data_IF_651617784672
#
_entry.id   IF_651617784672
#
_cell.length_a   1.000
_cell.length_b   1.000
_cell.length_c   1.000
_cell.angle_alpha   90.00
_cell.angle_beta   90.00
_cell.angle_gamma   90.00
#
_symmetry.space_group_name_H-M   'P 1'
#
loop_
_entity.id
_entity.type
_entity.pdbx_description
1 polymer ?
#
# COMPACT_ATOMS: atom_id res chain seq x y z
N UNK A 1 -11.74 0.84 -4.69
CA UNK A 1 -10.41 0.58 -4.51
C UNK A 1 -10.29 -0.66 -3.79
N UNK A 2 -9.32 -1.56 -3.78
CA UNK A 2 -8.99 -2.43 -2.22
C UNK A 2 -7.97 -1.75 -1.84
N UNK A 3 -7.34 -2.05 -0.85
CA UNK A 3 -6.02 -1.88 0.17
C UNK A 3 -5.83 -3.21 0.83
N UNK A 4 -4.51 -3.62 0.37
CA UNK A 4 -3.82 -4.73 0.51
C UNK A 4 -2.38 -4.45 1.92
N UNK A 5 -2.85 -4.50 2.99
CA UNK A 5 -1.55 -4.52 3.88
C UNK A 5 -0.10 -4.79 3.48
N UNK A 6 0.54 -5.03 4.70
CA UNK A 6 2.02 -5.47 3.90
C UNK A 6 2.28 -7.32 4.00
N UNK A 7 2.38 -7.79 2.78
CA UNK A 7 2.24 -8.93 2.77
C UNK A 7 3.11 -10.19 3.37
N UNK A 8 4.48 -9.38 3.51
CA UNK A 8 5.63 -10.01 3.72
C UNK A 8 5.72 -11.58 5.14
N UNK A 9 4.50 -11.45 5.67
CA UNK A 9 3.78 -12.73 6.61
C UNK A 9 3.73 -13.96 6.21
N UNK A 10 2.78 -12.85 4.93
CA UNK A 10 2.28 -13.95 3.87
C UNK A 10 3.69 -14.78 3.06
N UNK A 11 4.26 -14.37 2.92
CA UNK A 11 5.16 -14.97 1.88
C UNK A 11 6.43 -15.73 2.52
N UNK A 12 6.74 -15.45 3.57
CA UNK A 12 7.98 -16.03 4.27
C UNK A 12 7.68 -17.18 4.79
N UNK A 13 6.61 -17.64 4.35
CA UNK A 13 6.25 -18.96 4.83
C UNK A 13 5.46 -19.69 4.34
N UNK A 14 6.03 -20.75 3.05
CA UNK A 14 5.01 -21.28 2.40
C UNK A 14 3.59 -21.99 2.46
N UNK A 15 3.41 -22.36 3.95
CA UNK A 15 2.02 -22.44 4.38
C UNK A 15 1.06 -21.31 4.48
N UNK A 16 1.64 -20.18 4.43
CA UNK A 16 0.71 -18.72 4.22
C UNK A 16 0.96 -18.24 3.08
N UNK A 17 1.31 -18.56 2.13
CA UNK A 17 1.69 -18.06 1.20
C UNK A 17 -0.05 -18.08 0.06
N UNK A 18 -1.01 -19.64 0.09
CA UNK A 18 -2.07 -19.43 -0.20
C UNK A 18 -3.24 -18.48 0.28
N UNK A 19 -3.10 -17.55 1.81
CA UNK A 19 -3.81 -16.61 2.23
C UNK A 19 -3.71 -15.60 1.49
N UNK A 20 -2.19 -15.36 0.95
CA UNK A 20 -2.59 -14.28 -0.09
C UNK A 20 -2.79 -14.13 -1.69
N UNK A 21 -2.78 -15.38 -2.12
CA UNK A 21 -3.54 -15.85 -3.35
C UNK A 21 -4.79 -15.79 -3.30
N UNK A 22 -5.51 -16.40 -1.91
CA UNK A 22 -7.11 -16.31 -1.94
C UNK A 22 -7.58 -14.89 -1.88
N UNK A 23 -6.42 -13.64 -1.13
CA UNK A 23 -6.93 -12.36 -1.38
C UNK A 23 -7.09 -11.80 -2.57
N UNK A 24 -5.88 -12.18 -3.65
CA UNK A 24 -5.63 -11.52 -4.68
C UNK A 24 -7.32 -12.35 -5.43
N UNK A 25 -7.34 -13.50 -5.40
CA UNK A 25 -7.99 -14.50 -6.09
C UNK A 25 -9.59 -13.99 -5.84
N UNK A 26 -9.55 -13.41 -4.61
CA UNK A 26 -10.90 -13.40 -4.03
C UNK A 26 -11.12 -11.58 -4.70
N UNK A 27 -10.37 -10.42 -4.69
CA UNK A 27 -10.26 -9.70 -5.35
C UNK A 27 -10.32 -9.40 -7.18
N UNK A 28 -9.80 -10.66 -7.82
CA UNK A 28 -10.22 -10.83 -9.18
C UNK A 28 -11.77 -11.48 -9.87
N UNK A 29 -11.87 -12.05 -8.65
CA UNK A 29 -14.02 -12.47 -8.38
C UNK A 29 -14.26 -11.42 -8.50
N UNK A 30 -14.21 -10.64 -7.79
CA UNK A 30 -15.11 -9.37 -7.36
C UNK A 30 -14.99 -8.02 -8.24
N UNK A 31 -13.65 -7.77 -9.18
CA UNK A 31 -14.05 -6.80 -10.16
C UNK A 31 -14.67 -6.25 -10.44
N UNK A 32 -15.82 -7.31 -11.26
CA UNK A 32 -16.75 -6.47 -11.93
C UNK A 32 -18.17 -6.07 -10.48
N UNK A 33 -18.39 -7.14 -9.81
CA UNK A 33 -19.52 -6.77 -8.61
C UNK A 33 -19.29 -5.56 -7.99
N UNK A 34 -17.90 -5.28 -7.61
CA UNK A 34 -17.31 -4.14 -6.93
C UNK A 34 -17.36 -3.05 -7.64
N UNK A 35 -17.01 -3.23 -8.84
CA UNK A 35 -16.37 -1.83 -9.50
C UNK A 35 -15.21 -1.58 -9.32
N UNK A 36 -14.02 -2.60 -8.99
CA UNK A 36 -12.79 -2.73 -8.38
C UNK A 36 -11.68 -1.40 -9.40
N UNK A 37 -11.91 -0.76 -9.65
CA UNK A 37 -10.95 0.14 -10.51
C UNK A 37 -9.94 0.06 -10.08
N UNK A 38 -8.43 -0.43 -8.88
CA UNK A 38 -7.26 -0.40 -8.28
C UNK A 38 -7.26 -1.30 -7.44
N UNK A 39 -6.38 -2.21 -7.29
CA UNK A 39 -5.83 -2.74 -5.93
C UNK A 39 -4.45 -1.71 -5.52
N UNK A 40 -4.18 -0.95 -4.00
CA UNK A 40 -3.66 -0.65 -3.64
C UNK A 40 -2.26 -1.66 -2.86
N UNK A 41 -1.44 -1.64 -2.47
CA UNK A 41 -0.74 -2.00 -2.05
C UNK A 41 0.82 -1.72 -0.61
N UNK A 42 0.56 -1.80 0.31
CA UNK A 42 1.13 -0.64 0.83
C UNK A 42 3.01 -0.90 1.02
N UNK A 43 3.44 -2.79 0.83
CA UNK A 43 4.22 -2.91 0.69
C UNK A 43 5.11 -3.52 1.19
N UNK A 44 6.29 -4.11 1.63
CA UNK A 44 7.03 -5.00 2.06
C UNK A 44 6.38 -6.54 1.58
N UNK A 45 6.63 -6.43 -0.19
CA UNK A 45 6.49 -8.14 -0.63
C UNK A 45 7.04 -9.12 -0.42
N UNK A 46 8.11 -8.77 0.63
CA UNK A 46 9.31 -9.74 1.20
C UNK A 46 9.56 -10.17 2.56
N UNK A 47 9.94 -10.44 3.08
CA UNK A 47 10.46 -10.38 4.63
C UNK A 47 11.71 -9.90 4.40
N UNK A 48 12.58 -10.59 3.15
CA UNK A 48 14.03 -10.47 2.40
C UNK A 48 14.30 -10.22 1.55
N UNK A 49 14.93 -8.79 0.68
CA UNK A 49 15.37 -8.90 -0.58
C UNK A 49 15.97 -10.15 -1.56
N UNK A 50 17.47 -9.59 -0.77
CA UNK A 50 18.67 -10.85 -0.98
C UNK A 50 19.55 -11.78 0.01
N UNK A 51 18.56 -11.94 1.06
CA UNK A 51 19.78 -12.42 1.95
C UNK A 51 19.96 -14.07 1.72
N UNK A 52 20.43 -14.22 1.51
CA UNK A 52 20.83 -15.87 1.20
C UNK A 52 21.14 -16.91 2.25
N UNK A 53 21.22 -16.36 3.39
CA UNK A 53 21.43 -17.36 4.81
C UNK A 53 19.71 -17.48 4.97
N UNK A 54 18.79 -18.47 5.69
CA UNK A 54 17.69 -18.05 6.03
C UNK A 54 17.67 -18.23 7.35
N UNK A 55 17.18 -17.16 7.94
CA UNK A 55 16.67 -17.36 9.19
C UNK A 55 15.90 -18.11 9.82
N UNK A 56 15.62 -19.80 9.71
CA UNK A 56 14.71 -20.38 10.24
C UNK A 56 13.61 -20.21 11.18
N UNK A 57 14.03 -19.47 12.24
CA UNK A 57 13.27 -19.20 13.33
C UNK A 57 12.32 -18.04 12.72
N UNK A 58 12.48 -17.30 11.92
CA UNK A 58 11.31 -16.24 11.38
C UNK A 58 10.81 -16.60 9.91
N UNK A 59 11.67 -17.43 9.04
CA UNK A 59 10.67 -18.05 7.69
C UNK A 59 11.28 -19.12 7.17
N UNK A 60 10.82 -19.28 6.49
CA UNK A 60 11.23 -20.61 5.52
C UNK A 60 11.53 -20.39 4.35
N UNK A 61 11.39 -19.25 3.48
CA UNK A 61 11.38 -19.34 2.41
C UNK A 61 12.97 -18.68 2.14
N UNK A 62 13.39 -18.24 1.09
CA UNK A 62 14.86 -17.91 0.44
C UNK A 62 13.97 -16.58 -0.03
N UNK A 63 15.02 -15.56 -0.18
CA UNK A 63 14.48 -14.14 -1.09
C UNK A 63 13.75 -14.07 -2.35
N UNK A 64 14.41 -15.39 -3.26
CA UNK A 64 14.09 -15.82 -4.88
C UNK A 64 12.63 -16.30 -4.05
N UNK A 65 12.02 -17.21 -3.64
CA UNK A 65 11.19 -17.94 -3.33
C UNK A 65 10.03 -16.87 -2.95
N UNK A 66 10.68 -15.98 -1.91
CA UNK A 66 9.34 -15.12 -1.60
C UNK A 66 8.95 -14.10 -2.60
N UNK A 67 9.90 -13.22 -3.47
CA UNK A 67 9.91 -12.69 -4.45
C UNK A 67 8.78 -13.35 -5.20
N UNK A 68 9.01 -14.68 -5.57
CA UNK A 68 8.20 -15.83 -6.91
C UNK A 68 6.54 -15.83 -5.88
N UNK A 69 6.38 -16.09 -5.04
CA UNK A 69 5.38 -16.13 -4.01
C UNK A 69 4.68 -14.44 -4.46
N UNK A 70 4.96 -13.75 -3.48
CA UNK A 70 4.49 -12.12 -3.64
C UNK A 70 3.95 -11.88 -5.32
N UNK A 71 4.94 -12.36 -5.96
CA UNK A 71 4.63 -11.91 -7.63
C UNK A 71 3.30 -12.82 -8.37
N UNK A 72 3.53 -14.21 -7.84
CA UNK A 72 2.49 -15.25 -8.14
C UNK A 72 0.90 -14.46 -7.59
N UNK A 73 1.26 -14.32 -6.83
CA UNK A 73 -0.31 -14.28 -6.05
C UNK A 73 -0.58 -12.86 -6.23
N UNK A 74 0.21 -11.85 -6.82
CA UNK A 74 -0.48 -10.58 -7.69
C UNK A 74 -1.11 -10.43 -9.13
N UNK A 75 -0.10 -11.86 -9.72
CA UNK A 75 -0.41 -12.52 -11.02
C UNK A 75 -1.96 -12.36 -11.62
N UNK A 76 -2.86 -12.64 -10.43
CA UNK A 76 -4.15 -12.90 -10.31
C UNK A 76 -4.84 -11.89 -11.04
N UNK A 77 -4.29 -10.70 -10.93
CA UNK A 77 -4.55 -9.65 -11.66
C UNK A 77 -4.64 -8.70 -12.25
N UNK A 78 -3.50 -9.62 -13.21
CA UNK A 78 -2.70 -9.29 -14.14
C UNK A 78 -4.26 -9.42 -15.08
N UNK A 79 -3.53 -8.18 -16.25
CA UNK A 79 -4.90 -7.81 -17.82
C UNK A 79 -6.24 -7.42 -16.81
N UNK A 80 -6.23 -7.99 -15.64
CA UNK A 80 -7.63 -7.34 -15.09
C UNK A 80 -8.10 -6.15 -14.38
N UNK A 81 -6.88 -5.22 -13.69
CA UNK A 81 -6.82 -4.12 -13.10
C UNK A 81 -5.71 -3.99 -12.52
N UNK A 82 -5.16 -2.66 -12.71
CA UNK A 82 -3.76 -2.26 -12.17
C UNK A 82 -3.90 -2.56 -11.04
N UNK A 83 -2.35 -2.80 -10.45
CA UNK A 83 -2.45 -2.34 -8.74
C UNK A 83 -0.98 -1.60 -8.43
N UNK A 84 -1.39 -1.17 -7.78
CA UNK A 84 -0.29 -0.14 -7.08
C UNK A 84 0.59 -0.74 -5.85
N UNK A 85 2.28 -0.61 -6.09
CA UNK A 85 2.89 -1.33 -5.05
C UNK A 85 4.09 0.20 -4.68
N UNK A 86 4.10 0.35 -3.34
CA UNK A 86 4.67 1.32 -2.86
C UNK A 86 6.05 0.35 -1.93
N UNK A 87 7.08 -0.58 -2.45
CA UNK A 87 8.02 -0.81 -2.00
C UNK A 87 8.54 -0.15 -0.72
N UNK A 88 8.21 -1.65 0.69
CA UNK A 88 8.85 -1.30 2.08
C UNK A 88 10.45 -1.55 2.47
N UNK A 89 10.47 -1.57 3.70
CA UNK A 89 11.17 -1.37 3.42
C UNK A 89 12.30 -2.72 3.61
N UNK A 90 11.65 -3.86 3.86
CA UNK A 90 11.89 -5.21 3.59
C UNK A 90 12.25 -5.33 1.65
N UNK A 91 11.30 -4.81 0.67
CA UNK A 91 12.19 -4.91 0.17
C UNK A 91 13.28 -4.07 -1.08
N UNK A 92 14.30 -3.30 0.06
CA UNK A 92 15.70 -3.01 -0.08
C UNK A 92 16.38 -3.23 0.41
N UNK A 93 17.62 -3.69 0.14
CA UNK A 93 19.16 -4.12 0.96
C UNK A 93 18.60 -5.96 0.84
N UNK A 94 19.29 -6.21 1.97
CA UNK A 94 19.48 -7.43 1.86
C UNK A 94 18.58 -8.45 2.97
N UNK A 95 18.46 -7.37 3.92
CA UNK A 95 17.65 -7.71 5.24
C UNK A 95 16.09 -6.82 5.22
N UNK A 96 16.92 -5.68 5.48
CA UNK A 96 16.03 -4.32 5.69
C UNK A 96 16.73 -3.32 5.25
N UNK A 97 16.90 -2.58 3.95
CA UNK A 97 17.13 -1.77 3.82
C UNK A 97 18.23 -1.31 4.21
N UNK A 98 19.26 -1.79 3.91
CA UNK A 98 21.23 -1.80 4.56
C UNK A 98 21.37 -1.08 3.35
N UNK A 99 20.93 -0.90 2.26
CA UNK A 99 21.46 -0.09 0.77
C UNK A 99 19.73 0.22 0.17
N UNK A 100 20.09 1.07 -1.14
CA UNK A 100 18.74 0.61 -2.32
C UNK A 100 18.42 -0.25 -2.97
N UNK A 101 19.29 -1.36 -3.40
CA UNK A 101 18.96 -2.42 -4.10
C UNK A 101 17.85 -3.10 -3.99
N UNK A 102 16.54 -2.90 -4.79
CA UNK A 102 15.55 -3.77 -5.02
C UNK A 102 15.34 -4.56 -6.15
N UNK A 103 14.72 -6.13 -5.70
CA UNK A 103 14.18 -6.78 -6.92
C UNK A 103 12.94 -6.43 -7.71
N UNK A 104 11.96 -5.74 -6.85
CA UNK A 104 11.05 -4.96 -7.37
C UNK A 104 10.86 -5.24 -9.41
N UNK A 105 11.50 -4.60 -9.70
CA UNK A 105 11.66 -4.07 -11.59
C UNK A 105 11.72 -5.85 -12.11
N UNK A 106 12.40 -6.62 -10.94
CA UNK A 106 12.76 -7.87 -11.80
C UNK A 106 10.86 -8.72 -11.64
N UNK A 107 10.38 -8.70 -11.17
CA UNK A 107 9.54 -9.56 -10.44
C UNK A 107 8.22 -8.47 -11.15
N UNK A 108 8.02 -7.27 -11.22
CA UNK A 108 6.88 -6.06 -11.57
C UNK A 108 7.00 -5.36 -12.90
N UNK A 109 7.68 -6.31 -14.21
CA UNK A 109 7.79 -5.10 -15.17
C UNK A 109 6.32 -4.51 -15.67
N UNK A 110 6.51 -3.38 -16.50
CA UNK A 110 5.89 -3.19 -16.81
C UNK A 110 4.59 -3.96 -17.89
N UNK A 111 5.47 -4.61 -18.93
CA UNK A 111 4.90 -5.37 -19.67
C UNK A 111 4.12 -6.42 -19.25
N UNK A 112 4.03 -7.17 -18.15
CA UNK A 112 3.09 -7.80 -17.07
C UNK A 112 1.66 -8.28 -17.38
N UNK A 113 1.46 -6.33 -16.43
CA UNK A 113 0.08 -6.04 -16.61
C UNK A 113 -0.47 -5.05 -17.92
N UNK A 114 -1.42 -5.58 -18.69
CA UNK A 114 -1.51 -4.34 -19.66
C UNK A 114 -2.34 -3.30 -19.02
N UNK A 115 -2.61 -3.37 -17.87
CA UNK A 115 -4.11 -2.25 -17.67
C UNK A 115 -2.94 -1.17 -17.02
N UNK A 116 -1.69 -1.13 -16.54
CA UNK A 116 -0.76 -0.35 -16.62
C UNK A 116 -0.55 0.64 -17.63
N UNK A 117 -0.24 -0.44 -18.95
CA UNK A 117 -0.25 0.53 -20.12
C UNK A 117 -1.24 1.31 -19.99
N UNK A 118 -2.15 1.75 -20.01
CA UNK A 118 -3.30 2.64 -19.83
C UNK A 118 -3.31 3.48 -18.75
N UNK A 119 -3.27 2.93 -17.59
CA UNK A 119 -2.89 4.17 -16.82
C UNK A 119 -1.76 5.09 -16.05
N UNK A 120 -0.80 4.13 -16.44
CA UNK A 120 0.70 4.50 -15.90
C UNK A 120 1.15 6.17 -16.24
N UNK A 121 0.75 6.98 -16.13
CA UNK A 121 1.43 8.58 -17.04
C UNK A 121 2.76 8.90 -16.82
N UNK A 122 3.44 8.28 -15.57
CA UNK A 122 4.40 9.10 -15.43
C UNK A 122 5.42 8.18 -14.42
N UNK A 123 7.14 8.01 -14.54
CA UNK A 123 7.53 7.39 -13.41
C UNK A 123 8.82 8.01 -13.39
N UNK A 124 9.80 8.04 -12.78
CA UNK A 124 10.90 8.34 -11.77
C UNK A 124 11.95 7.25 -11.86
N UNK A 125 13.42 6.69 -11.98
CA UNK A 125 13.89 5.94 -11.48
C UNK A 125 14.04 5.66 -10.50
N UNK A 126 13.92 4.26 -9.67
CA UNK A 126 14.38 3.50 -8.38
C UNK A 126 15.85 3.99 -8.43
N UNK A 127 15.94 2.77 -6.64
CA UNK A 127 17.41 3.57 -6.76
C UNK A 127 18.20 2.23 -7.37
N UNK A 128 18.11 1.63 -7.97
CA UNK A 128 18.72 0.58 -8.92
C UNK A 128 19.16 1.88 -10.12
N UNK A 129 17.97 2.74 -10.27
CA UNK A 129 18.93 3.69 -12.13
C UNK A 129 17.87 3.08 -13.10
N UNK A 130 16.76 2.46 -12.52
CA UNK A 130 16.08 2.07 -13.16
C UNK A 130 14.59 2.49 -13.50
N UNK A 131 13.63 3.20 -14.44
CA UNK A 131 12.50 3.28 -14.57
C UNK A 131 11.68 2.11 -14.09
N UNK A 132 10.72 2.08 -12.72
CA UNK A 132 9.91 0.86 -12.84
C UNK A 132 8.55 1.79 -11.42
N UNK A 133 7.78 0.68 -11.47
CA UNK A 133 6.39 1.08 -10.91
C UNK A 133 6.38 1.73 -9.24
N UNK A 134 7.54 1.45 -8.65
CA UNK A 134 7.88 1.81 -7.32
C UNK A 134 7.58 3.44 -7.06
N UNK A 135 8.48 4.06 -7.91
CA UNK A 135 8.10 5.80 -7.95
C UNK A 135 7.13 6.13 -9.31
N UNK A 136 5.89 5.86 -9.42
CA UNK A 136 5.26 5.83 -10.70
C UNK A 136 3.83 6.82 -10.21
N UNK A 137 3.04 6.97 -11.22
CA UNK A 137 2.20 7.91 -11.02
C UNK A 137 0.92 7.16 -12.27
N UNK A 138 -0.27 7.10 -11.86
CA UNK A 138 -1.35 6.36 -12.20
C UNK A 138 -2.83 7.30 -12.27
N UNK A 139 -3.33 7.89 -13.70
CA UNK A 139 -4.44 8.68 -13.67
C UNK A 139 -5.61 7.48 -13.71
N UNK A 140 -6.83 8.31 -13.14
CA UNK A 140 -8.13 7.48 -13.24
C UNK A 140 -9.35 8.39 -13.45
N UNK A 141 -10.22 8.07 -14.53
CA UNK A 141 -11.36 8.98 -14.55
C UNK A 141 -12.67 8.65 -14.18
N UNK A 142 -13.59 9.19 -13.52
CA UNK A 142 -14.83 8.34 -13.04
C UNK A 142 -15.49 9.48 -13.58
N UNK A 143 -17.04 9.12 -14.23
CA UNK A 143 -18.26 10.12 -14.35
C UNK A 143 -18.86 11.15 -12.42
N UNK A 144 -18.82 10.08 -11.71
CA UNK A 144 -19.36 10.50 -10.52
C UNK A 144 -17.64 11.81 -9.84
N UNK A 145 -16.73 10.75 -9.74
CA UNK A 145 -15.48 11.22 -8.66
C UNK A 145 -14.36 12.41 -9.96
N UNK A 146 -14.96 12.54 -11.02
CA UNK A 146 -13.80 13.42 -12.21
C UNK A 146 -12.90 12.48 -11.98
N UNK A 147 -11.60 13.04 -12.06
CA UNK A 147 -10.50 12.64 -12.25
C UNK A 147 -9.22 12.41 -11.35
N UNK A 148 -8.50 11.24 -10.57
CA UNK A 148 -7.80 11.05 -9.87
C UNK A 148 -6.48 10.72 -10.01
N UNK A 149 -5.64 10.84 -9.49
CA UNK A 149 -4.21 10.91 -9.68
C UNK A 149 -3.50 10.04 -8.52
N UNK A 150 -3.10 8.42 -8.29
CA UNK A 150 -2.54 7.58 -7.57
C UNK A 150 -1.03 8.11 -7.59
N UNK A 151 -0.18 8.52 -6.51
CA UNK A 151 1.07 8.66 -6.73
C UNK A 151 1.72 7.51 -5.71
N UNK A 152 2.71 6.51 -6.06
CA UNK A 152 3.48 5.68 -5.42
C UNK A 152 4.97 6.06 -5.29
N UNK A 153 5.20 6.09 -4.06
CA UNK A 153 7.07 6.14 -3.60
C UNK A 153 7.52 5.05 -3.26
N UNK A 154 8.75 5.06 -3.49
CA UNK A 154 9.85 4.10 -2.68
C UNK A 154 9.49 4.28 -1.45
N UNK A 155 10.18 3.26 -0.57
CA UNK A 155 10.09 3.30 0.83
C UNK A 155 11.88 4.56 1.24
N UNK A 156 11.47 5.15 2.02
CA UNK A 156 12.10 6.64 2.41
C UNK A 156 12.08 7.63 1.32
N UNK A 157 11.20 8.02 0.78
CA UNK A 157 11.57 8.36 -0.49
C UNK A 157 12.57 9.76 -0.80
N UNK A 158 13.46 9.38 -2.12
CA UNK A 158 14.68 10.29 -1.86
C UNK A 158 13.97 11.86 -2.34
N UNK A 159 14.38 13.13 -2.46
CA UNK A 159 14.06 14.17 -2.33
C UNK A 159 13.71 14.35 -3.73
N UNK A 160 14.13 13.88 -4.76
CA UNK A 160 14.16 13.84 -6.10
C UNK A 160 12.72 13.48 -6.24
N UNK A 161 12.12 12.54 -5.91
CA UNK A 161 10.59 11.26 -5.58
C UNK A 161 9.82 12.61 -5.16
N UNK A 162 10.33 13.56 -4.10
CA UNK A 162 9.35 14.02 -3.65
C UNK A 162 9.22 15.66 -4.41
N UNK A 163 9.89 15.69 -4.97
CA UNK A 163 10.41 16.78 -5.74
C UNK A 163 9.12 16.61 -7.19
N UNK A 164 9.67 15.20 -7.94
CA UNK A 164 8.92 14.96 -9.15
C UNK A 164 7.39 14.67 -8.60
N UNK A 165 7.31 14.09 -7.28
CA UNK A 165 5.80 14.23 -6.90
C UNK A 165 4.77 15.62 -6.81
N UNK A 166 5.32 16.17 -6.54
CA UNK A 166 4.91 17.95 -5.85
C UNK A 166 5.14 18.02 -7.37
N UNK A 167 5.91 18.60 -7.98
CA UNK A 167 5.78 19.04 -9.74
C UNK A 167 4.82 18.42 -11.01
N UNK A 168 4.33 17.16 -10.36
CA UNK A 168 3.22 16.33 -10.99
C UNK A 168 2.41 16.73 -10.78
N UNK A 169 1.90 16.41 -9.48
CA UNK A 169 0.50 16.85 -9.01
C UNK A 169 0.53 18.52 -8.87
N UNK A 170 1.20 19.57 -8.55
CA UNK A 170 1.12 20.95 -9.11
C UNK A 170 0.81 21.43 -10.26
N UNK A 171 1.31 20.35 -11.60
CA UNK A 171 1.11 20.54 -12.84
C UNK A 171 0.13 21.17 -13.72
N UNK A 172 -0.29 22.02 -14.38
CA UNK A 172 -1.62 22.41 -15.30
C UNK A 172 -2.32 20.85 -15.66
N UNK A 173 -1.98 20.57 -16.11
CA UNK A 173 -2.62 18.60 -16.38
C UNK A 173 -3.52 18.41 -15.29
N UNK A 174 -2.50 18.14 -13.83
CA UNK A 174 -2.94 18.08 -12.88
C UNK A 174 -3.41 18.28 -11.59
N UNK A 175 -3.10 19.79 -11.76
CA UNK A 175 -3.19 20.94 -10.45
C UNK A 175 -4.97 20.54 -9.91
N UNK A 176 -6.07 19.86 -11.10
CA UNK A 176 -7.43 19.41 -10.53
C UNK A 176 -8.31 18.76 -10.28
N UNK A 177 -6.63 17.51 -10.49
CA UNK A 177 -6.90 15.75 -9.59
C UNK A 177 -7.06 15.66 -8.25
N UNK A 178 -7.86 15.10 -7.80
CA UNK A 178 -7.58 14.25 -6.58
C UNK A 178 -6.44 13.51 -6.35
N UNK A 179 -5.53 13.79 -5.75
CA UNK A 179 -4.41 13.35 -5.67
C UNK A 179 -4.55 12.46 -3.81
N UNK A 180 -4.21 10.76 -4.77
CA UNK A 180 -3.58 9.77 -3.56
C UNK A 180 -2.19 9.86 -3.36
N UNK A 181 -1.17 9.65 -2.24
CA UNK A 181 -0.37 9.44 -2.12
C UNK A 181 0.23 8.01 -1.32
N UNK A 182 0.56 7.36 -1.87
CA UNK A 182 1.00 5.64 -1.10
C UNK A 182 2.65 6.10 -1.16
N UNK A 183 2.72 5.41 0.33
CA UNK A 183 4.00 5.29 0.62
C UNK A 183 4.56 4.93 1.80
N UNK A 184 5.58 3.56 2.15
CA UNK A 184 5.43 3.05 2.97
C UNK A 184 5.23 3.09 4.46
N UNK A 185 6.57 4.09 4.69
CA UNK A 185 6.72 4.38 6.05
C UNK A 185 6.02 5.97 6.37
N UNK A 186 5.36 6.38 7.30
CA UNK A 186 4.36 7.66 7.09
C UNK A 186 3.89 7.26 8.69
N UNK A 187 3.16 6.93 8.84
CA UNK A 187 2.21 6.87 10.68
C UNK A 187 3.08 5.58 11.05
N UNK A 188 3.07 6.18 12.63
CA UNK A 188 3.10 4.99 13.78
C UNK A 188 1.50 4.61 13.69
N UNK A 189 1.42 3.17 14.58
CA UNK A 189 0.90 2.11 14.39
C UNK A 189 -0.19 2.80 16.06
N UNK A 190 -1.95 2.09 15.22
CA UNK A 190 -2.33 2.36 16.85
C UNK A 190 -2.66 3.78 17.39
N UNK A 191 -3.38 3.74 18.41
CA UNK A 191 -4.10 5.21 18.48
C UNK A 191 -2.98 6.54 18.56
N UNK A 192 -1.22 6.50 18.75
CA UNK A 192 -0.81 7.55 18.85
C UNK A 192 -0.79 8.21 17.50
N UNK A 193 -1.17 7.45 16.46
CA UNK A 193 -1.31 7.46 15.08
C UNK A 193 -0.42 9.07 14.97
N UNK A 194 0.81 9.28 14.97
CA UNK A 194 2.01 9.85 14.68
C UNK A 194 2.78 9.79 13.70
N UNK A 195 3.24 11.28 12.96
CA UNK A 195 3.91 10.61 11.79
C UNK A 195 5.42 10.38 12.42
N UNK A 196 6.06 9.93 11.45
CA UNK A 196 7.33 9.40 11.87
C UNK A 196 8.23 10.22 11.76
N UNK A 197 8.71 10.34 12.51
CA UNK A 197 10.27 11.33 12.81
C UNK A 197 11.42 10.71 12.47
N UNK A 198 11.62 9.53 13.41
CA UNK A 198 12.83 8.61 13.62
C UNK A 198 12.69 7.24 13.43
N UNK A 199 13.50 6.78 12.04
CA UNK A 199 13.73 5.30 12.44
C UNK A 199 15.39 5.03 12.03
N UNK A 200 15.27 3.49 12.31
CA UNK A 200 16.81 3.45 12.84
C UNK A 200 16.74 2.13 11.32
N UNK A 201 17.39 2.76 10.45
CA UNK A 201 17.32 2.01 8.71
C UNK A 201 18.67 2.46 8.61
N UNK A 202 19.67 1.77 7.76
CA UNK A 202 20.90 2.66 6.97
C UNK A 202 20.45 3.79 5.92
N UNK A 203 19.44 3.31 5.32
CA UNK A 203 18.72 4.38 4.30
C UNK A 203 17.29 4.87 5.02
N UNK A 204 18.12 6.60 5.26
CA UNK A 204 17.87 7.20 5.66
C UNK A 204 16.91 8.64 5.17
N UNK A 205 16.21 9.08 3.90
CA UNK A 205 15.89 10.17 3.37
C UNK A 205 14.91 9.99 3.64
N UNK A 206 13.80 10.45 3.27
CA UNK A 206 12.55 11.48 4.24
C UNK A 206 11.43 10.33 4.53
N UNK A 207 11.12 10.38 5.78
CA UNK A 207 10.02 10.01 6.58
C UNK A 207 9.31 10.16 6.39
N UNK A 208 7.82 10.07 7.24
CA UNK A 208 6.66 10.71 7.21
C UNK A 208 6.44 11.45 7.79
N UNK A 209 7.46 12.59 8.42
CA UNK A 209 7.42 13.69 9.13
C UNK A 209 7.88 14.92 7.68
N UNK A 210 8.73 14.33 7.14
CA UNK A 210 9.32 14.94 6.12
C UNK A 210 8.26 14.85 4.76
N UNK A 211 8.07 13.68 4.43
CA UNK A 211 7.14 13.95 3.62
C UNK A 211 5.87 14.29 3.66
N UNK A 212 5.33 14.83 4.87
CA UNK A 212 3.94 15.55 5.27
C UNK A 212 4.91 17.28 5.01
N UNK A 213 5.75 17.41 5.58
CA UNK A 213 6.38 18.81 5.19
C UNK A 213 6.46 19.30 3.70
N UNK A 214 7.41 18.32 2.72
CA UNK A 214 8.10 18.75 1.79
C UNK A 214 7.13 18.79 0.66
N UNK A 215 5.88 17.87 0.72
CA UNK A 215 5.14 17.25 -0.37
C UNK A 215 3.79 17.74 0.00
N UNK A 216 2.96 16.89 0.96
CA UNK A 216 1.47 17.07 1.60
C UNK A 216 1.03 18.30 1.88
N UNK A 217 1.80 18.72 2.73
CA UNK A 217 1.48 20.05 3.73
C UNK A 217 1.12 21.31 3.00
N UNK A 218 1.94 21.71 1.36
CA UNK A 218 2.10 22.28 0.67
C UNK A 218 1.87 22.15 -0.97
N UNK A 219 0.89 21.08 -1.01
CA UNK A 219 -0.02 20.64 -1.96
C UNK A 219 -1.24 20.23 -2.40
N UNK A 220 -2.09 21.60 -2.64
CA UNK A 220 -3.70 21.66 -2.58
C UNK A 220 -4.50 20.29 -2.89
N UNK A 221 -4.24 19.71 -3.64
CA UNK A 221 -4.70 18.37 -4.14
C UNK A 221 -4.36 17.07 -3.66
N UNK A 222 -3.50 17.12 -3.16
CA UNK A 222 -3.42 15.86 -1.99
C UNK A 222 -4.21 15.59 -1.54
N UNK A 223 -5.27 14.94 -1.15
CA UNK A 223 -6.19 14.60 0.03
C UNK A 223 -6.37 13.03 0.74
N UNK A 224 -5.47 12.57 0.35
CA UNK A 224 -4.98 10.81 0.45
C UNK A 224 -4.14 10.77 0.95
N UNK A 225 -3.74 10.37 1.95
CA UNK A 225 -2.20 9.35 2.45
C UNK A 225 -2.69 8.11 2.36
N UNK A 226 -1.62 7.19 2.23
CA UNK A 226 -2.20 6.19 2.80
C UNK A 226 -0.50 5.04 2.86
N UNK A 227 -0.18 4.16 3.77
CA UNK A 227 0.67 3.92 4.24
C UNK A 227 0.42 2.36 5.03
N UNK A 228 1.69 1.92 5.15
CA UNK A 228 2.03 0.30 6.21
C UNK A 228 2.91 0.74 6.87
N UNK A 229 3.81 -0.18 7.00
CA UNK A 229 5.25 -0.31 7.55
C UNK A 229 5.07 -0.79 9.08
N UNK A 230 4.23 0.04 9.90
CA UNK A 230 4.61 -0.34 11.67
C UNK A 230 3.33 -1.31 12.05
N UNK A 231 3.74 -2.00 13.33
CA UNK A 231 2.78 -2.90 13.66
C UNK A 231 3.46 -3.02 15.03
N UNK A 232 2.12 -3.82 15.32
CA UNK A 232 2.14 -4.22 16.75
C UNK A 232 1.95 -5.51 16.88
N UNK A 233 3.17 -6.52 16.54
CA UNK A 233 2.84 -8.23 17.30
C UNK A 233 2.09 -8.75 18.69
N UNK A 234 2.22 -7.65 19.73
CA UNK A 234 1.36 -7.76 20.79
C UNK A 234 -0.14 -7.66 20.57
N UNK A 235 -0.10 -6.49 20.10
CA UNK A 235 -1.67 -5.93 19.99
C UNK A 235 -2.61 -6.42 19.35
N UNK A 236 -4.27 -6.11 19.65
CA UNK A 236 -5.43 -6.16 18.75
C UNK A 236 -4.92 -5.72 17.56
N UNK A 237 -6.54 -5.68 16.81
CA UNK A 237 -6.39 -4.71 15.39
C UNK A 237 -6.13 -3.69 15.42
N UNK A 238 -7.18 -2.97 15.95
CA UNK A 238 -6.78 -1.11 16.84
C UNK A 238 -5.30 -1.18 16.76
N UNK A 239 -4.60 -1.52 17.12
CA UNK A 239 -3.01 -1.60 17.29
C UNK A 239 -2.15 -1.49 16.10
N UNK A 240 -2.85 -1.98 14.73
CA UNK A 240 -2.54 -2.57 13.96
C UNK A 240 -2.83 -1.42 12.69
N UNK A 241 -3.40 -0.66 13.06
CA UNK A 241 -4.07 0.51 11.62
C UNK A 241 -4.20 1.78 12.83
N UNK A 242 -4.20 2.56 12.03
CA UNK A 242 -4.16 4.00 12.11
C UNK A 242 -5.18 4.86 11.21
N UNK A 243 -5.25 5.94 11.73
CA UNK A 243 -6.25 7.02 10.57
C UNK A 243 -6.34 8.42 12.11
N UNK A 244 -5.44 9.30 10.64
CA UNK A 244 -6.19 10.60 11.04
C UNK A 244 -6.43 12.02 9.63
N UNK A 245 -6.98 13.22 10.29
CA UNK A 245 -7.08 14.10 9.30
C UNK A 245 -6.19 15.22 9.48
N UNK A 246 -6.00 16.36 8.69
CA UNK A 246 -5.04 17.42 9.37
C UNK A 246 -5.44 18.36 8.16
N UNK A 247 -5.30 19.29 7.81
CA UNK A 247 -5.53 20.29 7.14
C UNK A 247 -4.37 20.76 6.38
N UNK A 248 -3.91 20.78 5.55
CA UNK A 248 -2.47 21.00 4.25
C UNK A 248 -3.00 22.90 4.58
N UNK A 249 -1.98 23.48 3.93
CA UNK A 249 -1.77 24.86 3.77
C UNK A 249 -2.86 25.91 2.87
N UNK A 250 -3.74 24.78 1.98
CA UNK A 250 -4.60 25.66 1.43
C UNK A 250 -5.76 25.63 2.21
N UNK A 251 -5.65 24.99 3.19
CA UNK A 251 -6.98 24.98 4.48
C UNK A 251 -7.73 23.59 3.84
N UNK A 252 -7.32 22.91 3.19
CA UNK A 252 -7.97 20.98 2.50
C UNK A 252 -7.85 20.42 3.56
N UNK A 253 -8.51 19.30 3.84
CA UNK A 253 -8.45 17.74 4.61
C UNK A 253 -7.54 16.98 3.96
N UNK A 254 -6.45 16.64 4.61
CA UNK A 254 -6.15 15.24 4.02
C UNK A 254 -6.24 14.41 4.76
N UNK A 255 -6.73 13.48 4.51
CA UNK A 255 -6.95 11.80 5.80
C UNK A 255 -5.59 11.07 5.31
N UNK A 256 -5.22 10.39 6.07
CA UNK A 256 -3.97 10.18 6.62
C UNK A 256 -4.29 8.49 7.15
N UNK A 257 -4.29 7.37 6.47
CA UNK A 257 -4.67 5.87 6.86
C UNK A 257 -3.58 5.56 6.43
N UNK A 258 -3.22 4.28 7.38
CA UNK A 258 -2.06 3.44 7.35
C UNK A 258 -2.99 2.24 7.84
N UNK A 259 -2.39 0.72 7.35
CA UNK A 259 -3.36 -0.43 7.56
C UNK A 259 -2.06 -1.53 7.35
N UNK A 260 -1.64 -2.40 8.36
CA UNK A 260 -0.41 -3.10 8.05
C UNK A 260 -0.87 -4.19 9.50
N UNK A 261 -1.51 -5.34 8.90
CA UNK A 261 -2.49 -6.20 9.62
C UNK A 261 -1.13 -7.39 9.64
N UNK A 262 -0.04 -7.20 9.47
CA UNK A 262 1.24 -8.19 9.72
C UNK A 262 0.78 -9.63 10.28
N UNK A 263 0.94 -8.52 11.46
CA UNK A 263 0.96 -8.96 12.89
C UNK A 263 -0.05 -9.68 13.26
N UNK A 264 -1.47 -9.92 12.85
CA UNK A 264 -2.56 -10.46 13.28
C UNK A 264 -2.88 -12.23 12.46
N UNK A 265 -3.07 -13.09 13.35
CA UNK A 265 -3.40 -14.15 13.07
C UNK A 265 -1.97 -15.09 13.60
N UNK A 266 -1.14 -14.41 14.71
CA UNK A 266 -0.54 -15.39 15.54
C UNK A 266 1.05 -14.25 15.48
N UNK A 267 0.91 -13.27 15.64
CA UNK A 267 2.02 -12.41 15.67
C UNK A 267 3.01 -12.62 14.44
N UNK A 268 3.97 -11.91 14.52
CA UNK A 268 5.08 -11.89 13.63
C UNK A 268 5.39 -12.71 12.92
N UNK A 269 5.92 -13.91 13.70
CA UNK A 269 5.43 -15.53 13.77
C UNK A 269 3.91 -16.25 12.30
N UNK A 270 3.22 -15.71 12.94
CA UNK A 270 1.92 -16.48 12.49
C UNK A 270 1.46 -16.26 11.27
N UNK A 271 0.10 -16.17 11.02
CA UNK A 271 -0.24 -16.70 9.38
C UNK A 271 -0.20 -15.60 8.48
N UNK A 272 0.34 -14.18 8.74
CA UNK A 272 0.85 -12.96 8.18
C UNK A 272 -0.60 -12.20 7.90
N UNK A 273 -1.92 -12.28 8.71
CA UNK A 273 -2.85 -11.37 8.85
C UNK A 273 -4.13 -11.46 8.87
N UNK A 274 -4.26 -12.80 9.02
CA UNK A 274 -5.43 -13.06 8.58
C UNK A 274 -6.54 -13.17 7.57
N UNK A 275 -5.90 -12.41 6.20
CA UNK A 275 -6.40 -12.07 4.93
C UNK A 275 -7.09 -10.87 5.01
N UNK A 276 -6.87 -10.51 6.17
CA UNK A 276 -7.55 -8.67 5.84
C UNK A 276 -6.91 -7.83 5.16
N UNK A 277 -7.83 -7.06 4.09
CA UNK A 277 -7.95 -5.99 3.11
C UNK A 277 -9.19 -5.15 3.46
N UNK A 278 -8.64 -3.46 3.09
CA UNK A 278 -9.61 -2.99 3.16
C UNK A 278 -10.36 -2.46 1.82
N UNK A 279 -11.97 -2.38 1.79
CA UNK A 279 -12.51 -1.61 0.26
C UNK A 279 -12.52 -0.39 0.73
N UNK A 280 -12.28 0.08 0.13
CA UNK A 280 -12.38 1.85 -0.31
C UNK A 280 -13.55 1.93 -1.58
N UNK A 281 -14.80 1.77 -0.95
CA UNK A 281 -16.17 2.58 -1.47
C UNK A 281 -15.97 3.93 -1.98
N UNK A 282 -15.67 4.69 -3.27
CA UNK A 282 -16.48 5.40 -3.98
C UNK A 282 -17.73 6.57 -3.87
N UNK A 283 -17.84 6.65 -2.87
CA UNK A 283 -19.42 6.76 -3.10
C UNK A 283 -19.96 7.58 -4.38
N UNK A 284 -21.13 7.43 -4.84
CA UNK A 284 -22.04 8.14 -6.17
C UNK A 284 -22.09 9.78 -5.74
N UNK A 285 -22.18 10.24 -4.98
CA UNK A 285 -22.17 11.67 -4.25
C UNK A 285 -20.61 12.37 -4.54
N UNK A 286 -19.79 11.91 -5.11
CA UNK A 286 -18.58 12.13 -5.54
C UNK A 286 -17.36 13.03 -4.59
N UNK A 287 -17.80 12.44 -3.30
CA UNK A 287 -16.61 13.34 -2.05
C UNK A 287 -16.67 12.50 -1.23
N UNK A 288 -17.24 11.09 -0.91
CA UNK A 288 -17.41 10.22 0.23
C UNK A 288 -16.47 9.22 -0.33
N UNK A 289 -15.77 8.81 0.67
CA UNK A 289 -14.78 7.58 0.47
C UNK A 289 -15.56 6.41 1.92
N UNK A 290 -16.25 5.48 1.62
CA UNK A 290 -16.15 4.76 2.77
C UNK A 290 -15.32 3.37 2.76
N UNK A 291 -14.89 3.64 4.06
CA UNK A 291 -13.99 2.61 4.42
C UNK A 291 -14.69 1.11 5.08
N UNK A 292 -14.49 0.03 4.40
CA UNK A 292 -14.40 -0.86 5.20
C UNK A 292 -13.83 -2.52 5.40
N UNK A 293 -13.48 -2.54 6.63
CA UNK A 293 -12.06 -4.09 6.65
C UNK A 293 -13.00 -5.45 6.35
N UNK A 294 -12.55 -5.95 5.66
CA UNK A 294 -12.89 -7.84 5.28
C UNK A 294 -11.88 -8.33 5.04
N UNK A 295 -12.15 -9.89 5.43
CA UNK A 295 -11.22 -10.95 4.95
C UNK A 295 -11.88 -11.87 4.25
N UNK A 296 -10.86 -12.55 3.14
CA UNK A 296 -11.53 -13.45 2.49
C UNK A 296 -11.51 -14.64 2.61
N UNK A 297 -10.60 -14.78 3.66
CA UNK A 297 -9.91 -16.25 4.34
C UNK A 297 -11.31 -16.64 4.99
N UNK A 298 -12.08 -15.45 5.93
CA UNK A 298 -13.30 -16.17 6.91
C UNK A 298 -14.56 -16.10 5.44
N UNK A 299 -15.00 -15.47 4.74
CA UNK A 299 -15.43 -15.02 3.80
C UNK A 299 -15.90 -15.77 2.76
N UNK A 300 -14.85 -16.88 2.20
CA UNK A 300 -15.13 -18.22 1.17
C UNK A 300 -16.11 -19.35 2.34
N UNK A 301 -16.18 -19.02 3.28
CA UNK A 301 -16.46 -20.17 4.26
C UNK A 301 -17.96 -19.91 4.59
N UNK A 302 -18.66 -21.09 4.68
CA UNK A 302 -20.17 -20.51 5.01
C UNK A 302 -20.22 -20.80 6.78
N UNK A 303 -19.35 -21.43 7.32
CA UNK A 303 -18.46 -21.75 8.31
C UNK A 303 -18.48 -20.47 9.28
N UNK A 304 -17.38 -19.72 8.53
CA UNK A 304 -16.78 -18.31 8.95
C UNK A 304 -17.13 -17.30 8.48
N UNK A 305 -17.85 -17.18 7.79
CA UNK A 305 -18.29 -15.83 6.91
C UNK A 305 -18.68 -15.07 7.67
N UNK A 306 -19.79 -14.93 8.92
CA UNK A 306 -20.39 -14.48 9.64
C UNK A 306 -18.71 -13.72 10.29
N UNK A 307 -17.93 -14.13 10.42
CA UNK A 307 -16.16 -13.43 10.63
C UNK A 307 -15.69 -12.15 9.82
N UNK A 308 -16.44 -12.72 8.77
CA UNK A 308 -15.61 -11.44 7.28
C UNK A 308 -15.60 -10.34 7.27
N UNK A 309 -16.07 -9.36 8.49
CA UNK A 309 -16.64 -8.28 8.68
C UNK A 309 -16.45 -7.81 9.69
N UNK A 310 -15.28 -6.72 10.08
CA UNK A 310 -15.29 -6.07 11.44
C UNK A 310 -16.06 -4.92 11.22
N UNK A 311 -16.55 -4.42 12.60
CA UNK A 311 -17.69 -3.34 12.41
C UNK A 311 -17.27 -2.38 13.59
N UNK A 312 -15.83 -2.05 13.87
CA UNK A 312 -15.73 -1.43 14.93
C UNK A 312 -15.20 0.46 14.23
N UNK A 313 -15.01 1.48 14.65
CA UNK A 313 -14.76 2.34 13.94
C UNK A 313 -13.53 2.52 13.63
N UNK A 314 -12.69 2.22 13.92
CA UNK A 314 -11.16 1.94 13.00
C UNK A 314 -11.64 0.85 11.85
N UNK A 315 -12.66 0.09 12.36
CA UNK A 315 -12.73 -0.86 10.71
C UNK A 315 -13.50 -0.68 9.77
N UNK A 316 -14.50 0.76 10.50
CA UNK A 316 -15.29 1.06 8.99
C UNK A 316 -15.73 2.47 9.87
N UNK A 317 -15.49 3.21 8.55
CA UNK A 317 -15.67 4.57 8.37
C UNK A 317 -15.45 5.63 7.66
N UNK A 318 -15.59 6.45 7.18
CA UNK A 318 -15.92 7.66 6.02
C UNK A 318 -15.19 8.52 5.73
N UNK A 319 -14.63 9.15 4.85
CA UNK A 319 -13.91 10.18 4.63
C UNK A 319 -14.27 10.92 2.98
N UNK A 320 -14.79 12.14 3.64
CA UNK A 320 -15.09 13.53 3.14
C UNK A 320 -14.33 14.51 2.23
N UNK A 321 -14.00 13.88 1.29
CA UNK A 321 -13.26 14.67 -0.07
C UNK A 321 -14.06 16.35 -0.79
N UNK A 322 -14.33 16.92 0.45
CA UNK A 322 -14.49 18.25 0.05
C UNK A 322 -13.51 19.01 -1.88
N UNK A 323 -14.77 19.13 -2.78
CA UNK A 323 -13.84 19.88 -3.42
C UNK A 323 -13.55 21.10 -3.59
#
# INVERSE_FOLDING_TARGET
>A
MILLGDPQGYTKYDINQPIFELCTAWISDNISRLNIKAVLCTGDLVEQNENIILNRKMLNQTSREMWQSASRSLARLDNKVPYIVSCGNHDYGYRASENGMTRFPEYFPIERNSTWRDTCVSALPNRNGIPSLENAAFEFSDEKWGKLLVITSEFHPRNEVLDWAKKLASSKKYENHTVIFITHSFLTSGKDCRRIEKEKYKLLDNNGADIWEKLIRSTPNIRLVICGHTANGKGKFEDNVSYRADANDAGKTVHQMMFNVQTLGGGWEGNGGDGWLRILEFLPDGKTIAVRTYSPLFGISPSTKHLAHRTEPFDQFEMTIER
#
